data_IF_434434295529
#
_entry.id   IF_434434295529
#
_cell.length_a   1.000
_cell.length_b   1.000
_cell.length_c   1.000
_cell.angle_alpha   90.00
_cell.angle_beta   90.00
_cell.angle_gamma   90.00
#
_symmetry.space_group_name_H-M   'P 1'
#
loop_
_entity.id
_entity.type
_entity.pdbx_description
1 polymer ?
#
# COMPACT_ATOMS: atom_id res chain seq x y z
N UNK A 1 -8.25 25.67 15.60
CA UNK A 1 -9.09 24.26 15.39
C UNK A 1 -8.10 23.36 15.62
N UNK A 2 -7.43 22.30 15.88
CA UNK A 2 -6.41 21.39 15.95
C UNK A 2 -7.41 20.32 15.44
N UNK A 3 -7.60 19.72 14.28
CA UNK A 3 -7.83 18.82 13.18
C UNK A 3 -6.80 17.92 13.45
N UNK A 4 -7.31 16.86 14.28
CA UNK A 4 -5.81 15.81 14.70
C UNK A 4 -6.41 15.40 13.08
N UNK A 5 -5.11 14.94 12.25
CA UNK A 5 -4.75 14.28 11.25
C UNK A 5 -4.73 12.99 11.42
N UNK A 6 -5.40 11.84 11.76
CA UNK A 6 -5.68 10.41 12.22
C UNK A 6 -4.84 9.69 11.60
N UNK A 7 -3.53 9.21 11.34
CA UNK A 7 -2.58 8.70 10.83
C UNK A 7 -3.05 6.99 11.36
N UNK A 8 -3.05 6.23 10.12
CA UNK A 8 -3.20 4.57 10.66
C UNK A 8 -2.54 3.91 10.40
N UNK A 9 -1.85 3.20 10.94
CA UNK A 9 -0.70 1.97 10.00
C UNK A 9 -1.30 1.04 10.01
N UNK A 10 -1.07 0.65 8.92
CA UNK A 10 -1.51 -0.84 8.75
C UNK A 10 -0.97 -1.99 7.89
N UNK A 11 -0.79 -3.40 8.52
CA UNK A 11 0.02 -4.42 7.76
C UNK A 11 -1.05 -5.15 7.11
N UNK A 12 -0.81 -5.60 5.70
CA UNK A 12 -1.55 -6.01 4.63
C UNK A 12 -0.36 -7.44 4.29
N UNK A 13 -0.68 -8.32 4.63
CA UNK A 13 0.02 -9.85 4.14
C UNK A 13 -0.66 -9.90 2.37
N UNK A 14 -0.11 -10.21 1.54
CA UNK A 14 -0.25 -10.22 0.14
C UNK A 14 0.52 -11.77 -0.16
N UNK A 15 0.60 -12.55 -1.65
CA UNK A 15 0.91 -13.49 -1.86
C UNK A 15 2.71 -13.83 -1.73
N UNK A 16 2.69 -14.99 -1.69
CA UNK A 16 4.27 -15.50 -2.25
C UNK A 16 5.54 -14.65 -1.34
N UNK A 17 4.80 -14.19 0.21
CA UNK A 17 6.17 -13.11 0.65
C UNK A 17 5.89 -12.18 0.61
N UNK A 18 5.01 -11.99 0.31
CA UNK A 18 4.84 -10.42 -0.41
C UNK A 18 4.35 -9.52 1.17
N UNK A 19 4.84 -8.34 1.30
CA UNK A 19 3.69 -7.55 2.29
C UNK A 19 3.63 -6.15 1.96
N UNK A 20 2.52 -5.49 2.73
CA UNK A 20 2.75 -4.23 2.37
C UNK A 20 2.52 -3.48 4.08
N UNK A 21 3.08 -2.50 4.17
CA UNK A 21 3.13 -1.43 5.24
C UNK A 21 2.34 -0.45 4.64
N UNK A 22 0.94 -0.16 5.01
CA UNK A 22 0.83 1.07 5.01
C UNK A 22 0.27 2.37 5.90
N UNK A 23 0.89 3.30 5.83
CA UNK A 23 0.66 4.65 6.46
C UNK A 23 -0.57 5.56 5.31
N UNK A 24 -2.05 5.32 6.23
CA UNK A 24 -2.62 6.37 5.37
C UNK A 24 -3.27 7.56 6.75
N UNK A 25 -3.51 8.50 6.11
CA UNK A 25 -3.97 9.85 6.43
C UNK A 25 -5.17 10.22 5.96
N UNK A 26 -6.29 10.60 7.11
CA UNK A 26 -7.41 11.37 6.56
C UNK A 26 -7.30 13.15 6.04
N UNK A 27 -7.50 13.26 5.15
CA UNK A 27 -7.36 14.63 4.51
C UNK A 27 -8.46 15.95 4.76
N UNK A 28 -7.52 17.11 5.05
CA UNK A 28 -8.99 17.95 5.21
C UNK A 28 -10.34 17.88 5.05
N UNK A 29 -10.57 17.67 3.25
CA UNK A 29 -11.90 17.34 3.13
C UNK A 29 -12.87 15.79 3.66
N UNK A 30 -12.24 14.93 4.54
CA UNK A 30 -12.44 13.91 5.06
C UNK A 30 -11.88 12.57 4.28
N UNK A 31 -11.51 12.52 2.92
CA UNK A 31 -11.34 11.53 2.24
C UNK A 31 -10.09 11.17 2.97
N UNK A 32 -8.97 9.74 2.33
CA UNK A 32 -7.98 8.91 2.60
C UNK A 32 -6.99 9.04 1.64
N UNK A 33 -5.62 9.34 2.00
CA UNK A 33 -4.65 9.48 0.98
C UNK A 33 -3.23 8.46 1.62
N UNK A 34 -2.59 8.22 0.91
CA UNK A 34 -1.19 7.95 1.74
C UNK A 34 -0.31 7.08 0.85
N UNK A 35 1.07 6.00 1.40
CA UNK A 35 1.82 5.56 1.28
C UNK A 35 2.17 4.02 1.63
N UNK A 36 2.13 3.13 0.85
CA UNK A 36 2.39 1.60 1.20
C UNK A 36 3.98 1.36 0.63
N UNK A 37 4.33 1.30 1.78
CA UNK A 37 5.86 0.15 1.04
C UNK A 37 5.88 -1.14 0.99
N UNK A 38 6.29 -1.62 -0.12
CA UNK A 38 5.93 -3.19 -0.37
C UNK A 38 7.44 -3.92 -0.04
N UNK A 39 7.15 -4.70 0.60
CA UNK A 39 8.33 -6.08 1.12
C UNK A 39 8.37 -7.13 0.33
N UNK A 40 9.08 -7.98 -0.06
CA UNK A 40 9.27 -9.51 -0.32
C UNK A 40 10.24 -10.07 0.68
N UNK A 41 9.68 -10.82 1.48
CA UNK A 41 10.53 -11.74 2.39
C UNK A 41 10.91 -10.89 3.47
N UNK A 42 10.42 -9.75 3.99
CA UNK A 42 10.91 -8.21 4.77
C UNK A 42 11.64 -7.20 3.77
N UNK A 43 12.16 -7.72 2.56
CA UNK A 43 13.28 -6.76 2.31
C UNK A 43 12.20 -6.05 1.00
N UNK A 44 12.46 -4.50 1.15
CA UNK A 44 12.06 -3.15 0.95
C UNK A 44 12.43 -3.86 -1.45
N UNK A 45 10.61 -3.32 -1.85
CA UNK A 45 11.06 -3.53 -3.22
C UNK A 45 10.44 -2.43 -3.81
N UNK A 46 9.44 -1.80 -3.30
CA UNK A 46 8.99 -0.37 -3.78
C UNK A 46 8.19 -0.29 -2.67
N UNK A 47 7.45 1.30 -3.33
CA UNK A 47 6.65 2.27 -2.52
C UNK A 47 5.57 2.49 -3.57
N UNK A 48 4.14 2.41 -2.80
CA UNK A 48 3.26 2.58 -3.71
C UNK A 48 2.45 3.92 -2.94
N UNK A 49 2.16 5.00 -4.12
CA UNK A 49 1.55 6.31 -3.36
C UNK A 49 0.27 6.16 -4.33
N UNK A 50 -1.11 6.29 -3.18
CA UNK A 50 -2.34 6.13 -3.54
C UNK A 50 -2.95 7.02 -3.43
N UNK A 51 -3.90 7.85 -4.68
CA UNK A 51 -4.45 9.13 -4.24
C UNK A 51 -5.75 9.12 -3.72
N UNK A 52 -6.40 9.94 -3.35
CA UNK A 52 -7.50 9.91 -2.05
C UNK A 52 -8.68 9.00 -2.46
N UNK A 53 -8.74 8.00 -1.82
CA UNK A 53 -10.50 7.52 -1.82
C UNK A 53 -11.45 8.20 -0.83
N UNK A 54 -12.73 7.87 -0.90
CA UNK A 54 -13.61 8.30 -0.31
C UNK A 54 -14.03 7.39 0.91
N UNK A 55 -13.37 6.28 1.41
CA UNK A 55 -13.46 5.79 2.94
C UNK A 55 -12.14 5.36 2.73
N UNK A 56 -11.89 5.07 4.00
CA UNK A 56 -10.98 4.34 4.50
C UNK A 56 -10.75 2.86 3.87
N UNK A 57 -12.21 1.98 3.94
CA UNK A 57 -12.17 0.99 3.52
C UNK A 57 -12.03 0.62 2.19
N UNK A 58 -11.86 1.52 1.46
CA UNK A 58 -11.57 1.80 -0.03
C UNK A 58 -10.17 2.45 -0.31
N UNK A 59 -9.71 2.85 0.69
CA UNK A 59 -8.44 2.94 0.43
C UNK A 59 -7.39 1.58 0.73
N UNK A 60 -8.08 1.03 1.72
CA UNK A 60 -7.37 -0.39 1.94
C UNK A 60 -7.77 -1.13 0.76
N UNK A 61 -8.19 -1.12 0.06
CA UNK A 61 -9.00 -1.96 -1.20
C UNK A 61 -8.31 -1.86 -2.11
N UNK A 62 -7.67 -0.32 -2.47
CA UNK A 62 -6.96 0.14 -3.05
C UNK A 62 -5.54 -0.27 -3.15
N UNK A 63 -5.02 -0.18 -2.05
CA UNK A 63 -3.61 -0.75 -1.62
C UNK A 63 -3.67 -2.44 -2.17
N UNK A 64 -4.43 -2.82 -1.56
CA UNK A 64 -4.51 -4.70 -1.80
C UNK A 64 -4.22 -4.95 -3.41
N UNK A 65 -5.47 -4.37 -4.21
CA UNK A 65 -4.92 -4.23 -5.38
C UNK A 65 -4.20 -4.16 -6.06
N UNK A 66 -3.52 -2.55 -5.95
CA UNK A 66 -2.43 -2.21 -6.36
C UNK A 66 -1.19 -2.78 -6.32
N UNK A 67 -1.06 -3.05 -4.49
CA UNK A 67 0.18 -3.88 -4.39
C UNK A 67 0.05 -5.11 -4.76
N UNK A 68 -1.13 -5.87 -5.12
CA UNK A 68 -1.18 -7.57 -5.57
C UNK A 68 -0.93 -7.31 -6.72
N UNK A 69 -1.43 -6.30 -8.13
CA UNK A 69 -0.47 -6.17 -9.13
C UNK A 69 0.52 -6.00 -9.32
N UNK A 70 0.98 -5.15 -8.62
CA UNK A 70 2.48 -5.08 -8.28
C UNK A 70 3.76 -6.32 -7.94
N UNK A 71 3.17 -7.28 -6.96
CA UNK A 71 3.53 -8.42 -6.47
C UNK A 71 3.46 -9.12 -8.15
N UNK A 72 2.50 -8.92 -7.97
CA UNK A 72 2.29 -10.12 -9.44
C UNK A 72 3.17 -10.07 -10.85
N UNK A 73 3.41 -8.71 -11.20
CA UNK A 73 4.39 -7.73 -12.08
C UNK A 73 5.81 -8.44 -12.09
N UNK A 74 5.65 -8.84 -10.80
CA UNK A 74 7.51 -9.12 -10.58
C UNK A 74 7.54 -10.58 -10.03
N UNK A 75 6.73 -11.31 -9.91
CA UNK A 75 6.64 -12.65 -10.06
C UNK A 75 6.63 -13.12 -11.54
N UNK A 76 6.18 -12.64 -12.69
CA UNK A 76 6.21 -12.59 -13.89
C UNK A 76 7.32 -12.47 -14.51
N UNK A 77 7.99 -12.09 -14.39
CA UNK A 77 9.36 -11.36 -14.77
C UNK A 77 10.18 -12.68 -14.67
N UNK A 78 10.84 -13.67 -16.09
CA UNK A 78 12.10 -14.51 -15.85
C UNK A 78 12.83 -14.00 -15.19
N UNK A 79 13.60 -14.76 -14.53
CA UNK A 79 14.92 -14.33 -13.74
C UNK A 79 15.48 -14.06 -14.90
N UNK A 80 15.94 -12.44 -15.09
CA UNK A 80 16.57 -12.58 -15.84
C UNK A 80 18.44 -13.11 -15.30
N UNK A 81 18.33 -13.98 -15.98
CA UNK A 81 19.52 -15.13 -15.92
C UNK A 81 21.11 -14.44 -15.44
N UNK A 82 21.72 -15.01 -14.48
CA UNK A 82 23.08 -14.62 -14.04
C UNK A 82 23.62 -16.24 -14.53
#
# INVERSE_FOLDING_TARGET
MSVTQQQLQLLVKLPDGWSSRIDIQRTTDGRYAGVAELSLRGLKRGVLVFMQQPTLEAAVERVRLRASQFARARLSLPSARS
#
